data_IF_686171053565
#
_entry.id   IF_686171053565
#
_cell.length_a   1.000
_cell.length_b   1.000
_cell.length_c   1.000
_cell.angle_alpha   90.00
_cell.angle_beta   90.00
_cell.angle_gamma   90.00
#
_symmetry.space_group_name_H-M   'P 1'
#
loop_
_entity.id
_entity.type
_entity.pdbx_description
1 polymer ?
#
# COMPACT_ATOMS: atom_id res chain seq x y z
N UNK A 1 35.79 -4.12 37.44
CA UNK A 1 33.95 -4.78 36.81
C UNK A 1 33.87 -3.14 35.77
N UNK A 2 33.64 -4.17 34.00
CA UNK A 2 33.38 -3.25 32.96
C UNK A 2 31.91 -3.00 32.74
N UNK A 3 31.44 -1.87 33.44
CA UNK A 3 30.02 -1.83 32.93
C UNK A 3 29.31 -1.99 31.33
N UNK A 4 29.33 -3.21 30.80
CA UNK A 4 28.99 -3.20 29.80
C UNK A 4 27.88 -2.31 29.21
N UNK A 5 28.16 -1.05 28.89
CA UNK A 5 26.82 0.22 28.22
C UNK A 5 26.36 -1.08 27.35
N UNK A 6 25.31 -1.52 27.44
CA UNK A 6 24.39 -2.05 26.11
C UNK A 6 24.12 -0.57 25.43
N UNK A 7 24.26 -0.97 24.42
CA UNK A 7 24.14 -0.40 23.14
C UNK A 7 22.36 -0.38 23.39
N UNK A 8 21.81 0.85 23.47
CA UNK A 8 20.34 1.24 23.00
C UNK A 8 20.19 0.86 21.52
N UNK A 9 19.68 -0.51 21.28
CA UNK A 9 18.98 -0.66 19.64
C UNK A 9 18.54 0.37 19.86
N UNK A 10 17.98 1.43 18.47
CA UNK A 10 17.81 2.80 18.31
C UNK A 10 15.90 2.28 17.85
N UNK A 11 15.34 1.16 17.71
CA UNK A 11 13.94 0.78 17.74
C UNK A 11 13.70 -0.44 18.75
N UNK A 12 12.96 -0.29 19.56
CA UNK A 12 12.44 -1.31 20.33
C UNK A 12 11.19 -1.49 19.62
N UNK A 13 10.15 -0.57 19.53
CA UNK A 13 8.87 -0.89 19.02
C UNK A 13 8.63 0.19 17.13
N UNK A 14 8.15 -0.69 16.83
CA UNK A 14 7.65 -0.45 15.35
C UNK A 14 5.95 -0.34 14.80
N UNK A 15 5.74 0.77 14.81
CA UNK A 15 4.31 0.90 14.29
C UNK A 15 4.26 0.88 13.14
N UNK A 16 2.96 -0.04 12.50
CA UNK A 16 2.62 -0.44 11.38
C UNK A 16 0.91 -0.29 11.21
N UNK A 17 0.64 0.93 10.48
CA UNK A 17 -0.92 1.06 9.95
C UNK A 17 -0.80 0.28 8.82
N UNK A 18 -2.18 -0.05 9.10
CA UNK A 18 -2.59 -0.87 7.60
C UNK A 18 -4.11 -0.47 7.28
N UNK A 19 -4.01 0.01 6.01
CA UNK A 19 -5.67 -0.38 5.27
C UNK A 19 -6.14 -1.69 5.04
N UNK A 20 -5.36 -2.74 4.99
CA UNK A 20 -6.10 -3.90 4.17
C UNK A 20 -5.76 -3.70 3.03
N UNK A 21 -4.95 -2.97 1.98
CA UNK A 21 -5.33 -2.78 0.77
C UNK A 21 -3.75 -3.23 0.03
N UNK A 22 -3.70 -4.09 -0.73
CA UNK A 22 -3.22 -4.42 -1.76
C UNK A 22 -1.75 -3.60 -1.63
N UNK A 23 -0.52 -4.65 -2.19
CA UNK A 23 1.06 -4.13 -1.89
C UNK A 23 1.45 -3.63 -0.57
N UNK A 24 0.55 -3.32 0.24
CA UNK A 24 1.30 -2.90 1.60
C UNK A 24 1.93 -4.19 2.53
N UNK A 25 2.04 -5.21 1.60
CA UNK A 25 2.94 -6.18 2.01
C UNK A 25 4.47 -5.53 1.47
N UNK A 26 5.17 -4.66 0.81
CA UNK A 26 6.35 -3.97 0.85
C UNK A 26 6.35 -3.00 2.57
N UNK A 27 5.09 -2.55 2.38
CA UNK A 27 5.70 -1.58 4.10
C UNK A 27 5.75 -2.62 4.84
N UNK A 28 4.86 -3.84 4.83
CA UNK A 28 5.39 -4.74 6.45
C UNK A 28 6.43 -5.50 6.27
N UNK A 29 6.80 -5.52 5.37
CA UNK A 29 8.10 -6.64 4.84
C UNK A 29 9.51 -5.71 5.15
N UNK A 30 9.53 -4.44 5.08
CA UNK A 30 10.58 -3.26 5.43
C UNK A 30 10.28 -3.28 6.44
N UNK A 31 9.56 -2.50 7.26
CA UNK A 31 8.97 -2.60 8.70
C UNK A 31 9.47 -4.16 9.28
N UNK A 32 9.46 -5.43 9.00
CA UNK A 32 10.00 -6.36 9.93
C UNK A 32 11.15 -6.64 9.74
N UNK A 33 12.27 -6.18 8.49
CA UNK A 33 13.58 -6.00 8.59
C UNK A 33 14.07 -5.00 9.21
N UNK A 34 13.18 -4.06 9.22
CA UNK A 34 13.93 -2.93 10.42
C UNK A 34 13.95 -3.89 11.70
N UNK A 35 12.83 -4.54 12.09
CA UNK A 35 12.12 -5.24 13.32
C UNK A 35 13.68 -6.11 14.02
N UNK A 36 13.54 -6.95 12.76
CA UNK A 36 14.36 -8.29 12.69
C UNK A 36 15.90 -7.62 13.18
N UNK A 37 16.51 -6.23 11.87
CA UNK A 37 17.54 -6.17 12.96
C UNK A 37 17.98 -5.51 14.01
N UNK A 38 16.84 -5.09 14.29
CA UNK A 38 16.65 -4.05 15.43
C UNK A 38 16.16 -5.17 17.04
N UNK A 39 16.03 -6.17 16.90
CA UNK A 39 15.18 -6.84 18.24
C UNK A 39 14.30 -6.15 18.83
N UNK A 40 13.22 -5.61 17.70
CA UNK A 40 12.07 -4.87 17.87
C UNK A 40 10.94 -5.64 17.72
N UNK A 41 9.38 -4.95 18.26
CA UNK A 41 8.37 -5.88 18.24
C UNK A 41 7.49 -4.79 17.43
N UNK A 42 7.00 -5.45 16.39
CA UNK A 42 6.22 -4.99 15.82
C UNK A 42 4.89 -4.56 16.10
N UNK A 43 4.23 -3.17 15.97
CA UNK A 43 2.73 -3.37 16.62
C UNK A 43 2.02 -3.27 14.94
N UNK A 44 0.90 -3.92 14.31
CA UNK A 44 0.54 -3.84 13.09
C UNK A 44 -1.06 -3.42 13.66
N UNK A 45 -1.08 -2.07 13.19
CA UNK A 45 -2.65 -1.23 13.31
C UNK A 45 -3.47 -1.30 12.56
N UNK A 46 -4.52 -1.44 12.65
CA UNK A 46 -5.85 -1.49 12.03
C UNK A 46 -6.82 -0.38 12.50
N UNK A 47 -7.19 1.06 11.99
CA UNK A 47 -7.92 1.92 12.41
C UNK A 47 -9.37 2.08 11.82
N UNK A 48 -10.28 1.88 12.44
CA UNK A 48 -12.17 1.38 11.67
C UNK A 48 -12.40 2.81 11.90
N UNK A 49 -12.96 3.65 10.92
CA UNK A 49 -13.62 5.08 10.42
C UNK A 49 -14.43 4.60 10.61
N UNK A 50 -15.20 5.52 11.95
CA UNK A 50 -16.71 5.29 12.17
C UNK A 50 -17.96 6.43 10.74
N UNK A 51 -16.86 6.86 10.44
CA UNK A 51 -17.54 7.33 9.41
C UNK A 51 -18.04 6.58 8.03
N UNK A 52 -17.59 5.65 8.13
CA UNK A 52 -17.78 4.49 7.03
C UNK A 52 -18.95 4.09 7.29
N UNK A 53 -19.85 4.30 8.69
CA UNK A 53 -21.18 3.36 8.96
C UNK A 53 -22.06 4.94 9.41
N UNK A 54 -21.83 6.29 9.03
CA UNK A 54 -22.81 7.37 9.19
C UNK A 54 -23.98 7.06 8.69
N UNK A 55 -23.86 6.62 7.18
CA UNK A 55 -25.14 6.71 6.20
C UNK A 55 -25.77 5.54 6.26
N UNK A 56 -25.47 4.73 7.12
CA UNK A 56 -26.14 3.50 7.53
C UNK A 56 -27.47 3.66 7.78
N UNK A 57 -28.73 2.96 7.36
CA UNK A 57 -30.22 3.47 8.02
C UNK A 57 -31.02 3.00 9.06
N UNK A 58 -30.12 2.15 9.56
CA UNK A 58 -30.74 1.37 10.92
C UNK A 58 -29.43 1.46 11.56
N UNK A 59 -29.43 0.76 13.42
CA UNK A 59 -28.80 0.61 14.52
C UNK A 59 -27.90 -0.81 13.92
N UNK A 60 -28.78 -1.58 13.30
CA UNK A 60 -28.57 -3.00 12.47
C UNK A 60 -27.70 -2.95 11.63
N UNK A 61 -27.73 -2.13 10.45
CA UNK A 61 -27.32 -2.65 9.49
C UNK A 61 -25.50 -1.55 10.21
N UNK A 62 -25.66 -0.35 10.81
CA UNK A 62 -24.47 0.06 11.16
C UNK A 62 -23.89 -1.37 12.07
N UNK A 63 -24.22 -2.07 13.07
CA UNK A 63 -23.26 -3.16 13.76
C UNK A 63 -23.07 -4.09 12.28
N UNK A 64 -23.90 -4.42 12.04
CA UNK A 64 -23.11 -5.35 10.71
C UNK A 64 -22.24 -4.86 9.76
N UNK A 65 -21.66 -3.76 9.40
CA UNK A 65 -20.87 -3.08 8.62
C UNK A 65 -19.75 -2.95 9.83
N UNK A 66 -19.96 -2.57 10.97
CA UNK A 66 -19.00 -2.47 12.13
C UNK A 66 -18.19 -3.82 12.06
N UNK A 67 -19.37 -4.93 12.33
CA UNK A 67 -18.60 -6.48 12.37
C UNK A 67 -17.73 -6.66 11.19
N UNK A 68 -18.10 -6.55 10.15
CA UNK A 68 -17.23 -6.51 8.61
C UNK A 68 -15.94 -5.79 8.71
N UNK A 69 -16.15 -4.56 9.24
CA UNK A 69 -14.58 -3.78 9.03
C UNK A 69 -13.64 -3.82 10.68
N UNK A 70 -14.22 -5.19 11.10
CA UNK A 70 -13.54 -5.28 12.20
C UNK A 70 -12.73 -6.44 11.97
N UNK A 71 -13.61 -7.31 10.87
CA UNK A 71 -13.02 -8.84 11.03
C UNK A 71 -11.89 -8.22 9.99
N UNK A 72 -12.28 -7.33 8.53
CA UNK A 72 -10.98 -6.54 7.60
C UNK A 72 -10.07 -6.37 8.39
N UNK A 73 -10.35 -5.20 9.28
CA UNK A 73 -9.09 -5.23 10.34
C UNK A 73 -8.18 -6.39 10.91
N UNK A 74 -9.06 -7.23 11.53
CA UNK A 74 -8.29 -8.38 11.83
C UNK A 74 -7.52 -9.17 11.15
N UNK A 75 -8.21 -9.36 9.38
CA UNK A 75 -7.35 -9.81 8.51
C UNK A 75 -6.28 -9.31 8.06
N UNK A 76 -6.14 -8.14 8.11
CA UNK A 76 -5.56 -6.98 7.86
C UNK A 76 -3.99 -7.00 8.59
N UNK A 77 -4.11 -6.96 9.90
CA UNK A 77 -3.60 -7.01 10.69
C UNK A 77 -2.46 -8.25 10.73
N UNK A 78 -3.28 -9.65 10.40
CA UNK A 78 -3.04 -10.75 10.51
C UNK A 78 -2.26 -11.09 9.47
N UNK A 79 -2.45 -10.55 8.53
CA UNK A 79 -1.44 -10.43 7.03
C UNK A 79 -0.16 -9.86 7.83
N UNK A 80 0.19 -8.79 8.21
CA UNK A 80 0.90 -8.18 9.20
C UNK A 80 2.00 -9.08 9.82
N UNK A 81 1.64 -9.70 10.47
CA UNK A 81 1.89 -10.08 11.55
C UNK A 81 2.28 -11.36 10.74
N UNK A 82 1.81 -12.25 9.92
CA UNK A 82 2.49 -13.15 9.28
C UNK A 82 3.62 -13.40 8.69
N UNK A 83 3.94 -11.96 7.98
CA UNK A 83 5.32 -11.50 7.16
C UNK A 83 5.92 -11.40 8.30
N UNK A 84 6.13 -10.56 9.45
CA UNK A 84 6.91 -10.26 10.79
C UNK A 84 7.00 -11.51 11.55
N UNK A 85 6.43 -12.74 12.15
CA UNK A 85 6.74 -13.58 12.35
C UNK A 85 7.28 -14.57 11.17
N UNK A 86 7.09 -14.65 10.23
CA UNK A 86 7.81 -15.89 9.31
C UNK A 86 9.55 -15.21 9.44
N UNK A 87 9.70 -14.25 10.13
CA UNK A 87 11.14 -13.17 10.19
C UNK A 87 11.46 -13.55 11.51
N UNK A 88 10.97 -14.42 13.05
CA UNK A 88 11.20 -14.56 13.79
C UNK A 88 10.80 -13.04 14.68
N UNK A 89 10.26 -11.98 14.43
CA UNK A 89 9.71 -10.85 14.81
C UNK A 89 8.42 -11.07 15.68
N UNK A 90 8.67 -10.66 16.98
CA UNK A 90 7.08 -10.68 17.83
C UNK A 90 6.24 -9.11 17.31
N UNK A 91 5.18 -9.80 17.11
CA UNK A 91 3.71 -8.89 17.15
C UNK A 91 2.75 -8.84 17.71
N UNK A 92 2.28 -7.52 17.78
CA UNK A 92 1.23 -7.34 18.67
C UNK A 92 0.43 -6.75 17.51
N UNK A 93 -1.06 -8.10 17.40
CA UNK A 93 -2.00 -6.97 16.48
C UNK A 93 -3.50 -6.14 16.96
N UNK A 94 -3.66 -4.96 16.11
CA UNK A 94 -4.85 -3.48 16.71
C UNK A 94 -5.70 -3.74 16.29
N UNK A 95 -6.80 -3.97 16.43
CA UNK A 95 -7.35 -2.69 15.65
C UNK A 95 -8.69 -1.69 16.28
N UNK A 96 -8.59 -0.33 16.13
CA UNK A 96 -9.08 0.33 17.03
C UNK A 96 -10.29 1.34 16.33
N UNK A 97 -11.24 2.05 17.20
CA UNK A 97 -12.30 2.69 16.07
C UNK A 97 -11.78 4.35 16.35
N UNK A 98 -11.61 4.92 15.19
CA UNK A 98 -11.57 6.59 15.36
C UNK A 98 -11.34 6.68 13.88
N UNK A 99 -10.71 8.28 14.08
CA UNK A 99 -10.53 8.88 12.55
C UNK A 99 -8.59 8.07 12.20
N UNK A 100 -8.16 7.63 11.09
CA UNK A 100 -6.94 6.90 11.31
C UNK A 100 -5.87 8.22 11.47
N UNK A 101 -5.86 9.32 10.75
CA UNK A 101 -4.73 10.50 11.05
C UNK A 101 -4.40 10.74 12.30
N UNK A 102 -5.66 10.61 13.41
CA UNK A 102 -5.28 11.15 15.08
C UNK A 102 -5.18 9.74 15.69
N UNK A 103 -5.51 8.34 15.53
CA UNK A 103 -5.34 7.66 16.22
C UNK A 103 -3.85 7.08 15.93
N UNK A 104 -3.84 6.56 14.65
CA UNK A 104 -1.89 6.27 14.41
C UNK A 104 -1.15 7.35 15.29
N UNK A 105 -0.90 8.64 15.36
CA UNK A 105 -0.08 9.16 16.30
C UNK A 105 -0.49 8.71 17.56
N UNK A 106 -1.55 8.51 18.24
CA UNK A 106 -2.28 8.85 19.09
C UNK A 106 -1.67 7.54 20.00
N UNK A 107 -1.94 6.29 19.04
CA UNK A 107 -1.79 5.09 19.46
C UNK A 107 0.10 4.44 19.67
N UNK A 108 0.68 5.56 18.32
CA UNK A 108 2.50 5.49 18.20
C UNK A 108 3.25 6.81 19.65
N UNK A 109 2.08 6.73 20.73
CA UNK A 109 2.40 7.66 21.97
C UNK A 109 2.48 7.05 22.76
N UNK A 110 0.86 6.18 22.97
CA UNK A 110 0.57 5.46 23.99
C UNK A 110 1.70 4.16 24.13
N UNK A 111 2.18 3.10 23.11
CA UNK A 111 2.77 2.01 22.98
C UNK A 111 4.35 3.03 22.79
N UNK A 112 5.07 4.16 22.64
CA UNK A 112 6.16 5.24 22.73
C UNK A 112 6.59 4.25 22.02
N UNK A 113 6.02 4.39 20.56
CA UNK A 113 6.85 3.70 19.62
C UNK A 113 8.12 4.75 18.78
N UNK A 114 8.79 4.04 18.47
CA UNK A 114 10.27 4.79 18.08
C UNK A 114 9.89 4.82 16.37
N UNK A 115 9.21 4.33 15.56
CA UNK A 115 9.18 4.02 14.44
C UNK A 115 7.37 4.02 13.72
N UNK A 116 7.73 4.86 12.67
CA UNK A 116 5.92 4.58 12.69
C UNK A 116 6.26 4.19 10.89
N UNK A 117 6.12 2.85 10.07
CA UNK A 117 6.22 2.82 8.68
C UNK A 117 4.83 2.28 7.89
N UNK A 118 5.01 3.85 7.32
CA UNK A 118 3.80 3.57 6.11
C UNK A 118 3.95 3.33 5.29
N UNK A 119 2.89 3.43 4.25
CA UNK A 119 2.57 3.02 2.96
C UNK A 119 2.32 4.38 2.58
N UNK A 120 2.80 4.56 1.45
CA UNK A 120 2.04 6.01 0.38
C UNK A 120 2.04 5.75 -1.08
N UNK A 121 0.68 5.74 -1.38
CA UNK A 121 0.38 5.75 -2.44
C UNK A 121 0.35 6.89 -3.60
N UNK A 122 1.13 6.78 -4.49
CA UNK A 122 1.31 7.77 -5.55
C UNK A 122 -0.08 7.49 -6.58
N UNK A 123 -1.14 8.16 -6.61
CA UNK A 123 -1.76 8.37 -7.76
C UNK A 123 -1.05 8.39 -9.50
N UNK A 124 -1.44 7.65 -10.54
CA UNK A 124 -1.05 7.54 -11.21
C UNK A 124 -0.61 8.69 -11.78
N UNK A 125 0.74 8.63 -12.85
CA UNK A 125 0.96 9.74 -13.47
C UNK A 125 0.71 10.97 -12.84
N UNK A 126 2.02 12.13 -13.01
CA UNK A 126 2.44 13.47 -12.95
C UNK A 126 2.66 13.53 -11.23
N UNK A 127 1.92 13.08 -10.43
CA UNK A 127 1.05 13.16 -9.02
C UNK A 127 2.34 12.38 -8.29
N UNK A 128 3.29 11.83 -8.59
CA UNK A 128 4.96 10.38 -8.38
C UNK A 128 5.17 11.41 -6.75
N UNK A 129 4.52 12.44 -6.36
CA UNK A 129 4.71 12.59 -4.72
C UNK A 129 4.26 13.22 -4.18
N UNK A 130 2.47 12.75 -4.72
CA UNK A 130 1.93 12.80 -3.26
C UNK A 130 1.49 11.64 -2.48
N UNK A 131 2.09 11.99 -1.05
CA UNK A 131 1.71 11.16 0.30
C UNK A 131 0.16 10.79 0.19
N UNK A 132 0.03 10.03 0.69
CA UNK A 132 -1.65 9.68 0.77
C UNK A 132 -1.95 10.48 2.22
N UNK A 133 -3.42 11.01 1.84
CA UNK A 133 -4.03 11.56 2.45
C UNK A 133 -3.65 11.34 3.90
N UNK A 134 -3.72 9.85 4.50
CA UNK A 134 -3.96 9.68 5.96
C UNK A 134 -1.67 9.95 6.42
N UNK A 135 -0.69 9.15 5.64
CA UNK A 135 0.87 9.57 5.11
C UNK A 135 0.62 10.95 5.73
N UNK A 136 0.13 11.61 4.68
CA UNK A 136 0.74 13.28 4.64
C UNK A 136 0.43 13.73 6.08
N UNK A 137 -0.66 13.69 6.95
CA UNK A 137 -1.43 14.17 8.21
C UNK A 137 -0.10 13.21 9.19
N UNK A 138 -0.55 12.08 9.27
CA UNK A 138 0.54 11.30 9.73
C UNK A 138 2.17 12.10 9.97
N UNK A 139 2.60 11.89 8.99
CA UNK A 139 3.96 12.74 9.08
C UNK A 139 4.11 14.33 9.71
N UNK A 140 2.77 14.79 9.69
CA UNK A 140 2.53 16.15 10.39
C UNK A 140 2.67 16.46 10.99
N UNK A 141 2.07 15.38 12.04
CA UNK A 141 1.42 15.69 13.26
C UNK A 141 1.77 14.72 13.86
N UNK A 142 2.66 13.47 13.72
CA UNK A 142 3.47 12.52 14.71
C UNK A 142 4.70 13.52 15.51
N UNK A 143 5.12 13.44 16.68
CA UNK A 143 6.40 13.62 17.60
C UNK A 143 7.43 11.82 17.30
N UNK A 144 6.98 11.42 16.30
CA UNK A 144 7.68 9.60 16.14
C UNK A 144 8.30 9.99 14.51
N UNK A 145 9.67 9.23 14.59
CA UNK A 145 10.19 9.09 13.04
C UNK A 145 9.08 8.34 12.28
N UNK A 146 9.31 8.41 11.20
CA UNK A 146 7.87 8.19 10.07
C UNK A 146 8.88 7.99 8.68
N UNK A 147 8.55 6.47 8.82
CA UNK A 147 9.57 6.17 7.33
C UNK A 147 7.98 5.83 6.38
N UNK A 148 8.24 6.55 5.30
CA UNK A 148 7.33 5.73 4.29
C UNK A 148 7.70 4.88 3.01
N UNK A 149 6.96 4.06 2.68
CA UNK A 149 7.14 3.01 1.50
C UNK A 149 6.58 3.18 0.38
N UNK A 150 7.31 3.97 -0.43
CA UNK A 150 6.38 3.95 -1.61
C UNK A 150 5.57 2.37 -2.68
N UNK A 151 4.34 2.84 -2.37
CA UNK A 151 3.82 1.43 -3.04
C UNK A 151 3.48 1.30 -4.40
N UNK A 152 3.98 2.88 -5.18
CA UNK A 152 3.87 2.85 -6.70
C UNK A 152 3.65 1.47 -7.30
N UNK A 153 2.47 1.90 -8.19
CA UNK A 153 2.15 0.84 -9.58
C UNK A 153 3.26 -0.20 -9.56
N UNK A 154 2.56 -1.20 -8.63
CA UNK A 154 3.82 -2.15 -8.41
C UNK A 154 4.49 -2.86 -9.67
N UNK A 155 6.29 -3.22 -9.33
CA UNK A 155 6.95 -4.02 -9.99
C UNK A 155 5.60 -5.46 -9.88
N UNK A 156 4.82 -4.91 -10.61
CA UNK A 156 4.00 -6.70 -10.61
C UNK A 156 4.57 -6.83 -11.82
N UNK A 157 5.24 -8.49 -11.91
CA UNK A 157 5.19 -8.76 -13.09
C UNK A 157 3.98 -9.02 -13.60
N UNK A 158 3.69 -8.59 -15.11
CA UNK A 158 2.76 -8.24 -15.60
C UNK A 158 3.21 -10.27 -16.68
N UNK A 159 2.55 -11.48 -15.64
CA UNK A 159 2.45 -12.79 -15.91
C UNK A 159 1.91 -13.16 -17.22
N UNK A 160 1.09 -12.52 -17.58
CA UNK A 160 -0.10 -12.88 -18.75
C UNK A 160 -0.82 -11.80 -19.42
N UNK A 161 -1.28 -11.99 -20.22
CA UNK A 161 -2.02 -11.26 -21.41
C UNK A 161 -2.97 -10.41 -20.70
N UNK A 162 -3.73 -10.64 -19.50
CA UNK A 162 -4.77 -10.13 -18.90
C UNK A 162 -4.30 -8.85 -18.12
N UNK A 163 -3.28 -9.38 -17.53
CA UNK A 163 -2.82 -8.07 -16.55
C UNK A 163 -1.66 -7.11 -17.79
N UNK A 164 -1.95 -7.39 -18.81
CA UNK A 164 -1.39 -6.62 -19.77
C UNK A 164 -2.09 -5.51 -20.21
N UNK A 165 -3.33 -6.11 -20.71
CA UNK A 165 -4.70 -5.17 -21.35
C UNK A 165 -4.57 -4.22 -20.42
N UNK A 166 -5.43 -4.96 -18.50
CA UNK A 166 -4.98 -4.07 -17.94
C UNK A 166 -3.91 -2.85 -17.53
N UNK A 167 -3.18 -3.08 -17.31
CA UNK A 167 -1.88 -2.58 -17.50
C UNK A 167 -1.99 -1.30 -18.60
N UNK A 168 -2.31 -2.18 -19.75
CA UNK A 168 -2.15 -0.98 -20.93
C UNK A 168 -3.26 -0.03 -20.88
N UNK A 169 -4.74 -0.59 -20.38
CA UNK A 169 -5.98 -0.12 -20.15
C UNK A 169 -6.19 1.51 -19.24
N UNK A 170 -4.92 1.01 -17.89
CA UNK A 170 -4.44 2.16 -16.99
C UNK A 170 -3.54 3.27 -17.82
N UNK A 171 -3.28 3.38 -18.75
CA UNK A 171 -2.68 4.21 -19.44
C UNK A 171 -3.87 5.21 -19.80
N UNK A 172 -3.92 6.34 -18.97
CA UNK A 172 -4.65 7.36 -19.98
C UNK A 172 -3.25 7.91 -20.51
N UNK A 173 -3.40 7.44 -22.42
CA UNK A 173 -2.39 8.54 -22.81
C UNK A 173 -3.09 9.77 -23.10
N UNK A 174 -1.80 10.65 -22.82
CA UNK A 174 -2.14 12.32 -23.02
C UNK A 174 -3.64 12.83 -23.63
N UNK A 175 -4.07 12.64 -22.70
CA UNK A 175 -5.85 13.44 -22.99
C UNK A 175 -6.77 12.67 -23.94
N UNK A 176 -6.33 11.22 -24.15
CA UNK A 176 -7.78 10.74 -25.19
C UNK A 176 -8.04 9.35 -23.90
N UNK A 177 -9.34 9.12 -24.05
CA UNK A 177 -9.84 7.96 -23.33
C UNK A 177 -9.61 6.30 -23.96
N UNK A 178 -9.49 6.15 -23.46
CA UNK A 178 -8.92 4.75 -24.33
C UNK A 178 -10.54 3.75 -24.53
N UNK A 179 -11.00 3.24 -25.71
CA UNK A 179 -12.11 2.75 -25.44
C UNK A 179 -12.44 1.31 -25.90
N UNK A 180 -11.65 1.34 -26.77
CA UNK A 180 -11.30 -0.55 -27.35
C UNK A 180 -9.85 -1.14 -27.12
N UNK A 181 -9.66 -2.40 -26.23
CA UNK A 181 -8.20 -2.57 -26.58
C UNK A 181 -8.92 -3.88 -27.87
N UNK A 182 -8.45 -4.07 -29.13
CA UNK A 182 -8.38 -5.27 -30.39
C UNK A 182 -7.55 -6.00 -30.33
N UNK A 183 -7.99 -7.20 -30.84
CA UNK A 183 -7.75 -8.49 -30.28
C UNK A 183 -6.30 -8.80 -30.56
N UNK A 184 -5.43 -9.61 -29.41
CA UNK A 184 -3.89 -10.47 -29.52
C UNK A 184 -3.27 -9.39 -28.61
N UNK A 185 -3.04 -9.07 -27.63
CA UNK A 185 -2.02 -8.63 -26.91
C UNK A 185 -0.75 -9.94 -27.05
N UNK A 186 0.21 -9.32 -27.19
CA UNK A 186 1.47 -10.81 -27.76
C UNK A 186 2.82 -9.94 -26.93
N UNK A 187 3.54 -10.93 -26.56
CA UNK A 187 4.85 -10.77 -25.73
C UNK A 187 5.88 -10.80 -26.48
N UNK A 188 6.80 -9.69 -27.04
CA UNK A 188 8.27 -9.59 -27.29
C UNK A 188 8.91 -9.53 -25.75
N UNK A 189 9.90 -10.85 -25.96
CA UNK A 189 10.77 -11.06 -24.64
C UNK A 189 9.98 -10.82 -23.14
N UNK A 190 10.78 -9.32 -22.84
CA UNK A 190 10.17 -9.04 -21.61
C UNK A 190 9.44 -7.85 -21.84
N UNK A 191 8.46 -7.40 -22.91
CA UNK A 191 7.51 -6.26 -23.25
C UNK A 191 6.05 -7.11 -23.63
N UNK A 192 5.06 -6.67 -23.10
CA UNK A 192 3.84 -6.93 -23.16
C UNK A 192 3.32 -5.98 -24.79
N UNK A 193 2.97 -6.23 -25.85
CA UNK A 193 2.60 -5.19 -26.58
C UNK A 193 0.96 -5.47 -26.61
N UNK A 194 0.27 -4.21 -26.13
CA UNK A 194 -1.26 -4.48 -26.00
C UNK A 194 -1.54 -2.93 -27.28
N UNK A 195 -2.22 -3.91 -28.66
CA UNK A 195 -2.79 -2.92 -29.82
C UNK A 195 -3.60 -2.22 -29.66
N UNK A 196 -4.02 -0.59 -29.17
CA UNK A 196 -5.25 0.29 -28.68
C UNK A 196 -5.64 1.27 -29.76
N UNK A 197 -6.88 1.58 -29.82
CA UNK A 197 -7.31 2.43 -30.67
C UNK A 197 -7.79 3.41 -29.64
N UNK A 198 -8.14 4.69 -30.26
CA UNK A 198 -8.38 6.08 -29.38
C UNK A 198 -9.63 6.19 -30.36
N UNK A 199 -10.91 7.50 -29.42
CA UNK A 199 -11.90 7.49 -29.96
C UNK A 199 -11.65 8.42 -31.68
N UNK A 200 -10.52 8.78 -32.02
CA UNK A 200 -10.63 9.28 -33.14
C UNK A 200 -10.03 8.42 -34.26
N UNK A 201 -10.05 7.09 -33.80
CA UNK A 201 -9.54 5.92 -34.50
C UNK A 201 -7.85 6.02 -35.15
N UNK A 202 -7.36 6.36 -34.05
CA UNK A 202 -5.84 6.66 -34.26
C UNK A 202 -5.02 4.91 -33.53
N UNK A 203 -4.25 4.75 -34.01
CA UNK A 203 -3.59 3.31 -33.71
C UNK A 203 -2.32 3.40 -33.37
N UNK A 204 -2.48 3.05 -32.00
CA UNK A 204 -1.52 2.99 -31.15
C UNK A 204 -1.01 1.53 -30.35
N UNK A 205 0.68 1.32 -30.00
CA UNK A 205 0.95 -0.03 -29.79
C UNK A 205 0.68 0.61 -28.31
N UNK A 206 0.66 0.03 -27.39
CA UNK A 206 1.20 0.09 -25.47
C UNK A 206 2.06 -0.97 -25.07
N UNK A 207 3.25 -0.35 -25.06
CA UNK A 207 4.69 -1.51 -24.73
C UNK A 207 4.38 -1.59 -23.03
N UNK A 208 4.39 -2.99 -22.41
CA UNK A 208 4.00 -3.12 -21.03
C UNK A 208 5.44 -3.66 -20.72
N UNK A 209 6.43 -3.15 -19.53
CA UNK A 209 7.33 -3.74 -19.16
C UNK A 209 6.90 -5.24 -18.48
N UNK A 210 7.48 -6.30 -18.95
CA UNK A 210 6.33 -7.84 -18.42
C UNK A 210 7.29 -7.89 -16.83
N UNK A 211 8.46 -7.05 -16.72
CA UNK A 211 9.06 -7.18 -14.88
C UNK A 211 8.57 -5.86 -14.00
N UNK A 212 8.70 -4.76 -14.83
CA UNK A 212 8.27 -3.74 -13.80
C UNK A 212 7.07 -3.15 -14.38
N UNK A 213 5.93 -3.47 -15.09
CA UNK A 213 4.77 -3.10 -15.54
C UNK A 213 4.53 -2.01 -16.17
N UNK A 214 5.98 -1.05 -16.23
CA UNK A 214 5.90 0.54 -16.96
C UNK A 214 5.21 0.46 -18.41
N UNK A 215 4.54 1.51 -18.80
CA UNK A 215 4.27 0.98 -20.13
C UNK A 215 4.46 2.52 -20.92
N UNK A 216 5.09 2.42 -21.85
CA UNK A 216 5.12 3.34 -23.05
C UNK A 216 4.40 3.19 -24.09
N UNK A 217 3.85 4.71 -24.85
CA UNK A 217 2.79 4.49 -26.41
C UNK A 217 4.09 4.77 -27.57
N UNK A 218 3.46 3.97 -28.83
CA UNK A 218 3.77 4.08 -30.15
C UNK A 218 3.15 3.87 -31.22
N UNK A 219 3.06 4.98 -31.98
CA UNK A 219 2.01 5.29 -33.09
C UNK A 219 2.59 4.31 -34.23
N UNK A 220 1.79 3.43 -34.36
CA UNK A 220 1.56 2.52 -35.63
C UNK A 220 1.39 3.92 -36.87
N UNK A 221 2.28 3.84 -37.92
CA UNK A 221 2.40 4.73 -38.73
C UNK A 221 1.86 4.36 -40.33
#
# INVERSE_FOLDING_TARGET
>A
MVTKMRSRTMYERILVPTDGSDGFDRVAAEAAGIADMADATVHALYVIDPRAVDYEPSPEARETVESELRETGEEATAAVAAMARGRGVDVEEVVRVGTPHSEIPTYADEIEADLIAMGTRGRTGLDRLLLGSVAERVVRMSDRPVVTVNLGDGEREIADEEAAVDAAAALRADGHELREVREDPYRESSTWVVPVVTEDGEQFNVHVNAATGETRTARVG
#
